data_IF_541651181495
#
_entry.id   IF_541651181495
#
_cell.length_a   1.000
_cell.length_b   1.000
_cell.length_c   1.000
_cell.angle_alpha   90.00
_cell.angle_beta   90.00
_cell.angle_gamma   90.00
#
_symmetry.space_group_name_H-M   'P 1'
#
loop_
_entity.id
_entity.type
_entity.pdbx_description
1 polymer ?
#
# COMPACT_ATOMS: atom_id res chain seq x y z
N UNK A 1 21.03 -8.19 46.25
CA UNK A 1 20.25 -7.56 44.59
C UNK A 1 19.84 -5.95 44.86
N UNK A 2 20.59 -5.64 43.94
CA UNK A 2 20.31 -3.89 44.22
C UNK A 2 19.07 -3.25 43.83
N UNK A 3 18.42 -2.59 44.18
CA UNK A 3 17.57 -1.71 44.27
C UNK A 3 16.70 -0.60 43.48
N UNK A 4 17.72 -0.65 42.30
CA UNK A 4 17.87 0.78 41.09
C UNK A 4 17.53 0.40 39.95
N UNK A 5 17.29 -1.12 39.06
CA UNK A 5 17.22 -1.81 37.74
C UNK A 5 15.64 -1.61 37.94
N UNK A 6 14.94 -1.05 38.40
CA UNK A 6 13.05 -0.70 38.62
C UNK A 6 13.00 0.50 37.21
N UNK A 7 13.08 0.28 35.71
CA UNK A 7 12.39 0.82 34.86
C UNK A 7 12.17 1.96 34.68
N UNK A 8 12.73 2.80 34.29
CA UNK A 8 12.49 4.17 34.18
C UNK A 8 11.87 3.72 32.30
N UNK A 9 10.42 4.02 32.33
CA UNK A 9 9.84 3.76 30.60
C UNK A 9 9.84 5.27 30.26
N UNK A 10 10.31 5.52 29.16
CA UNK A 10 10.19 6.41 28.30
C UNK A 10 8.94 6.78 27.59
N UNK A 11 8.29 7.97 28.74
CA UNK A 11 7.31 8.82 28.24
C UNK A 11 6.74 8.94 26.51
N UNK A 12 5.54 8.76 26.35
CA UNK A 12 5.47 9.25 25.21
C UNK A 12 5.57 10.94 24.60
N UNK A 13 5.53 11.03 23.32
CA UNK A 13 5.84 12.17 22.75
C UNK A 13 4.79 12.60 23.11
N UNK A 14 5.21 14.31 23.35
CA UNK A 14 3.81 15.52 23.22
C UNK A 14 3.87 15.66 21.71
N UNK A 15 2.22 16.25 21.08
CA UNK A 15 1.83 16.79 20.45
C UNK A 15 2.99 17.93 19.38
N UNK A 16 3.59 18.73 20.26
CA UNK A 16 4.34 19.97 20.11
C UNK A 16 5.44 19.13 19.28
N UNK A 17 6.17 18.32 20.77
CA UNK A 17 7.54 17.84 20.10
C UNK A 17 7.24 16.55 18.87
N UNK A 18 6.06 15.63 18.92
CA UNK A 18 6.04 14.51 17.76
C UNK A 18 6.06 15.06 16.53
N UNK A 19 5.32 16.68 16.10
CA UNK A 19 5.63 17.31 15.16
C UNK A 19 6.99 17.41 14.24
N UNK A 20 7.54 18.73 15.46
CA UNK A 20 9.16 18.47 15.33
C UNK A 20 9.71 17.71 14.84
N UNK A 21 9.47 16.09 15.43
CA UNK A 21 10.56 15.04 15.57
C UNK A 21 10.37 14.01 14.22
N UNK A 22 8.64 14.21 13.50
CA UNK A 22 8.50 13.79 12.26
C UNK A 22 9.26 14.42 11.16
N UNK A 23 9.21 16.29 11.52
CA UNK A 23 10.09 16.52 10.36
C UNK A 23 11.20 16.08 10.52
N UNK A 24 12.22 16.13 11.35
CA UNK A 24 13.54 15.63 11.65
C UNK A 24 13.66 14.35 10.49
N UNK A 25 13.08 13.28 11.15
CA UNK A 25 12.84 12.35 10.86
C UNK A 25 12.79 12.26 8.96
N UNK A 26 11.47 12.83 8.67
CA UNK A 26 10.99 12.85 7.64
C UNK A 26 12.08 13.22 6.49
N UNK A 27 12.55 14.42 7.03
CA UNK A 27 13.80 14.91 6.72
C UNK A 27 14.98 13.81 6.20
N UNK A 28 14.96 13.07 6.81
CA UNK A 28 16.82 11.89 7.17
C UNK A 28 15.78 10.86 6.51
N UNK A 29 14.74 11.50 6.05
CA UNK A 29 14.47 9.83 5.09
C UNK A 29 13.98 9.77 3.85
N UNK A 30 14.38 8.70 2.88
CA UNK A 30 13.93 8.86 1.39
C UNK A 30 12.54 8.63 1.32
N UNK A 31 11.30 8.27 2.10
CA UNK A 31 10.74 7.38 2.17
C UNK A 31 9.41 8.54 1.69
N UNK A 32 9.44 9.53 2.24
CA UNK A 32 8.19 10.31 1.07
C UNK A 32 9.00 10.63 0.04
N UNK A 33 10.18 11.08 -0.20
CA UNK A 33 10.56 10.91 -2.15
C UNK A 33 10.25 9.67 -2.91
N UNK A 34 10.64 8.78 -2.23
CA UNK A 34 10.14 7.70 -3.03
C UNK A 34 8.62 7.10 -3.25
N UNK A 35 7.92 7.46 -2.22
CA UNK A 35 6.19 7.71 -2.55
C UNK A 35 5.85 8.28 -3.48
N UNK A 36 6.51 9.89 -3.79
CA UNK A 36 5.89 10.43 -4.26
C UNK A 36 6.63 9.75 -6.14
N UNK A 37 7.54 9.82 -6.37
CA UNK A 37 8.74 8.99 -7.54
C UNK A 37 7.18 7.23 -7.88
N UNK A 38 7.28 6.34 -6.65
CA UNK A 38 5.81 5.34 -6.92
C UNK A 38 5.03 6.19 -7.75
N UNK A 39 4.09 7.41 -7.54
CA UNK A 39 2.81 7.47 -7.91
C UNK A 39 3.44 8.12 -9.06
N UNK A 40 4.79 9.11 -9.29
CA UNK A 40 4.36 9.51 -10.82
C UNK A 40 4.63 8.64 -11.62
N UNK A 41 5.34 7.48 -11.22
CA UNK A 41 5.64 6.32 -12.28
C UNK A 41 4.69 5.13 -12.81
N UNK A 42 3.55 5.31 -11.84
CA UNK A 42 2.04 4.06 -11.68
C UNK A 42 0.91 4.99 -11.93
N UNK A 43 1.04 6.40 -11.51
CA UNK A 43 -0.74 7.16 -11.79
C UNK A 43 -1.26 6.72 -13.09
N UNK A 44 -0.51 6.71 -14.32
CA UNK A 44 -0.53 6.88 -15.69
C UNK A 44 -1.85 5.55 -16.22
N UNK A 45 -0.55 4.45 -15.61
CA UNK A 45 -1.00 3.13 -15.87
C UNK A 45 -2.48 2.84 -15.04
N UNK A 46 -2.61 3.06 -13.19
CA UNK A 46 -3.70 3.56 -12.77
C UNK A 46 -5.01 4.01 -13.64
N UNK A 47 -4.82 5.07 -13.51
CA UNK A 47 -6.16 6.31 -14.36
C UNK A 47 -5.94 5.50 -15.47
N UNK A 48 -5.29 4.98 -16.84
CA UNK A 48 -5.75 4.32 -17.77
C UNK A 48 -6.82 2.92 -17.39
N UNK A 49 -6.82 2.32 -16.40
CA UNK A 49 -6.95 0.90 -16.14
C UNK A 49 -8.54 1.53 -15.75
N UNK A 50 -8.40 2.60 -14.94
CA UNK A 50 -9.86 3.17 -15.00
C UNK A 50 -10.63 3.94 -15.04
N UNK A 51 -10.29 4.37 -16.63
CA UNK A 51 -10.63 5.21 -17.78
C UNK A 51 -11.94 4.40 -18.82
N UNK A 52 -11.44 3.14 -19.01
CA UNK A 52 -12.56 2.68 -20.11
C UNK A 52 -13.76 2.20 -19.08
N UNK A 53 -14.04 2.29 -18.16
CA UNK A 53 -15.52 1.97 -17.27
C UNK A 53 -15.78 3.21 -16.56
N UNK A 54 -15.49 4.79 -16.42
CA UNK A 54 -16.04 5.75 -15.91
C UNK A 54 -16.79 6.56 -16.83
N UNK A 55 -17.87 6.67 -16.45
CA UNK A 55 -18.93 7.95 -17.32
C UNK A 55 -18.79 9.50 -17.19
N UNK A 56 -17.90 9.62 -15.83
CA UNK A 56 -17.61 10.98 -15.38
C UNK A 56 -16.98 11.63 -15.63
N UNK A 57 -16.84 13.08 -16.19
CA UNK A 57 -15.70 13.66 -16.46
C UNK A 57 -14.78 14.45 -15.28
N UNK A 58 -14.96 13.79 -13.79
CA UNK A 58 -14.64 14.20 -12.83
C UNK A 58 -13.88 13.22 -12.32
N UNK A 59 -12.68 13.06 -12.08
CA UNK A 59 -11.74 12.69 -10.84
C UNK A 59 -11.42 12.81 -9.94
N UNK A 60 -12.30 11.87 -9.19
CA UNK A 60 -12.40 12.08 -7.76
C UNK A 60 -11.70 11.41 -6.60
N UNK A 61 -10.59 12.35 -5.58
CA UNK A 61 -9.40 11.25 -4.69
C UNK A 61 -10.30 11.84 -3.40
N UNK A 62 -9.76 10.71 -2.36
CA UNK A 62 -10.19 11.03 -1.09
C UNK A 62 -8.54 10.00 -0.50
N UNK A 63 -7.81 11.34 -0.02
CA UNK A 63 -6.73 11.20 1.03
C UNK A 63 -7.00 11.13 2.37
N UNK A 64 -6.46 10.18 2.82
CA UNK A 64 -7.10 9.65 4.40
C UNK A 64 -5.58 9.62 4.94
N UNK A 65 -5.63 10.93 6.40
CA UNK A 65 -4.43 11.22 6.94
C UNK A 65 -3.07 11.95 5.95
N UNK A 66 -4.13 12.71 5.59
CA UNK A 66 -2.92 13.49 4.47
C UNK A 66 -1.49 14.61 5.20
N UNK A 67 -1.76 14.61 6.10
CA UNK A 67 -0.74 15.37 6.86
C UNK A 67 -0.82 16.52 6.76
N UNK A 68 1.02 16.95 6.46
CA UNK A 68 1.12 18.47 5.48
C UNK A 68 0.83 18.67 4.46
N UNK A 69 0.48 17.43 3.51
CA UNK A 69 0.21 17.90 1.92
C UNK A 69 1.51 17.72 1.15
N UNK A 70 2.62 17.42 1.72
CA UNK A 70 3.72 17.46 0.83
C UNK A 70 3.48 16.46 -0.30
N UNK A 71 3.05 15.13 0.04
CA UNK A 71 2.76 13.84 -1.07
C UNK A 71 1.20 14.43 -1.69
N UNK A 72 0.65 14.70 -0.80
CA UNK A 72 -0.77 15.03 -1.35
C UNK A 72 -0.42 16.33 -2.99
N UNK A 73 0.04 17.43 -2.80
CA UNK A 73 0.18 18.03 -3.46
C UNK A 73 1.08 17.38 -4.60
N UNK A 74 2.29 16.82 -4.70
CA UNK A 74 2.32 15.94 -5.46
C UNK A 74 2.16 14.95 -6.06
N UNK A 75 1.03 14.29 -5.71
CA UNK A 75 0.11 13.39 -6.54
C UNK A 75 -0.91 14.26 -7.25
N UNK A 76 -1.16 15.78 -6.91
CA UNK A 76 -2.34 16.16 -7.36
C UNK A 76 -1.51 16.62 -8.79
N UNK A 77 -0.43 17.04 -8.93
CA UNK A 77 0.59 17.87 -9.77
C UNK A 77 1.16 16.07 -10.79
N UNK A 78 0.69 15.04 -10.55
CA UNK A 78 1.20 13.88 -11.31
C UNK A 78 -0.34 13.80 -11.99
N UNK A 79 -1.04 13.95 -11.51
CA UNK A 79 -2.56 13.63 -12.12
C UNK A 79 -2.57 14.45 -13.00
N UNK A 80 -2.38 15.71 -13.19
CA UNK A 80 -2.75 16.95 -13.58
C UNK A 80 -2.57 16.54 -14.90
N UNK A 81 -1.20 16.01 -15.88
CA UNK A 81 -1.01 15.97 -17.17
C UNK A 81 -2.17 14.50 -17.92
N UNK A 82 -2.40 13.51 -17.08
CA UNK A 82 -3.17 12.53 -17.11
C UNK A 82 -5.03 12.89 -17.11
N UNK A 83 -5.44 14.03 -17.34
CA UNK A 83 -7.04 14.30 -16.38
C UNK A 83 -7.64 13.56 -17.81
N UNK A 84 -6.79 14.45 -19.18
CA UNK A 84 -7.59 14.54 -20.76
C UNK A 84 -7.50 13.05 -20.92
N UNK A 85 -8.58 12.57 -21.81
CA UNK A 85 -9.18 13.30 -23.09
C UNK A 85 -10.98 13.12 -21.75
N UNK A 86 -10.69 12.39 -20.29
CA UNK A 86 -11.77 12.15 -20.25
C UNK A 86 -12.23 12.49 -18.99
N UNK A 87 -11.18 12.86 -18.19
CA UNK A 87 -11.57 13.85 -16.51
C UNK A 87 -11.29 15.00 -17.27
N UNK A 88 -12.01 15.90 -17.32
CA UNK A 88 -11.89 17.29 -17.09
C UNK A 88 -11.74 17.83 -16.28
N UNK A 89 -12.37 17.48 -14.88
CA UNK A 89 -12.09 18.24 -13.19
C UNK A 89 -11.10 17.21 -12.83
N UNK A 90 -10.23 17.84 -11.37
CA UNK A 90 -10.30 16.74 -10.51
C UNK A 90 -10.57 17.50 -9.03
N UNK A 91 -11.48 16.57 -8.33
CA UNK A 91 -11.73 16.70 -7.11
C UNK A 91 -11.19 15.93 -6.41
N UNK A 92 -10.54 17.02 -5.15
CA UNK A 92 -9.25 16.09 -4.32
C UNK A 92 -9.74 16.47 -2.93
N UNK A 93 -10.08 15.73 -1.82
CA UNK A 93 -10.87 16.21 -0.41
C UNK A 93 -9.78 15.15 0.55
N UNK A 94 -8.63 16.06 1.36
CA UNK A 94 -8.07 15.41 1.78
C UNK A 94 -8.65 15.58 3.37
N UNK A 95 -7.87 14.66 4.50
CA UNK A 95 -8.49 14.47 5.63
C UNK A 95 -7.69 14.71 6.62
N UNK A 96 -7.82 15.88 7.55
CA UNK A 96 -6.35 15.92 8.43
C UNK A 96 -6.85 16.15 9.58
N UNK A 97 -7.14 15.24 10.85
CA UNK A 97 -7.79 16.47 12.32
C UNK A 97 -6.37 16.76 12.77
N UNK A 98 -5.24 16.30 12.79
CA UNK A 98 -4.15 17.48 13.12
C UNK A 98 -4.42 18.88 12.49
N UNK A 99 -4.51 19.96 13.46
CA UNK A 99 -4.66 21.42 13.10
C UNK A 99 -3.29 21.53 13.06
N UNK A 100 -2.35 21.45 13.32
CA UNK A 100 -0.95 21.98 13.06
C UNK A 100 -0.70 21.58 11.40
N UNK A 101 -1.09 20.47 10.84
CA UNK A 101 -0.59 19.78 9.57
C UNK A 101 -1.33 20.26 9.06
N UNK A 102 -2.78 20.08 9.27
CA UNK A 102 -4.03 20.84 8.08
C UNK A 102 -3.40 22.38 8.22
N UNK A 103 -3.21 23.09 8.73
CA UNK A 103 -2.68 24.28 8.77
C UNK A 103 -1.66 24.52 7.75
N UNK A 104 -0.62 23.60 7.63
CA UNK A 104 1.08 24.00 7.00
C UNK A 104 0.47 23.33 5.43
N UNK A 105 -0.73 22.06 5.31
CA UNK A 105 -1.09 21.59 4.31
C UNK A 105 -2.21 23.10 3.10
N UNK A 106 -3.02 24.06 4.27
CA UNK A 106 -3.55 24.88 3.68
C UNK A 106 -3.10 26.01 3.09
N UNK A 107 -1.64 26.53 3.50
CA UNK A 107 -1.15 27.17 3.45
C UNK A 107 0.11 27.16 2.35
N UNK A 108 0.65 25.78 1.99
CA UNK A 108 0.91 24.91 1.19
C UNK A 108 0.00 25.27 -0.46
N UNK A 109 -1.15 25.28 0.03
CA UNK A 109 -2.21 25.38 -1.27
C UNK A 109 -2.10 26.70 -1.99
N UNK A 110 -2.27 27.14 -0.92
CA UNK A 110 -2.40 28.65 -1.17
C UNK A 110 -0.83 29.14 -2.02
N UNK A 111 0.19 28.62 -1.68
CA UNK A 111 1.59 28.74 -2.49
C UNK A 111 1.20 28.29 -3.76
N UNK A 112 0.62 26.99 -4.14
CA UNK A 112 0.37 26.42 -5.28
C UNK A 112 -0.93 26.95 -6.05
N UNK A 113 -0.35 27.77 -7.43
CA UNK A 113 -1.78 27.87 -8.66
C UNK A 113 -2.20 26.37 -9.30
N UNK A 114 -3.16 26.10 -8.91
CA UNK A 114 -4.36 25.35 -9.56
C UNK A 114 -5.18 26.15 -10.22
N UNK A 115 -5.25 25.11 -11.66
CA UNK A 115 -5.96 25.67 -12.80
C UNK A 115 -7.84 25.84 -11.96
N UNK A 116 -8.30 26.56 -12.75
CA UNK A 116 -10.18 26.46 -12.37
C UNK A 116 -10.42 24.98 -12.03
N UNK A 117 -10.38 24.39 -13.18
CA UNK A 117 -10.70 23.00 -12.98
C UNK A 117 -10.03 21.85 -11.87
N UNK A 118 -9.80 22.40 -10.94
CA UNK A 118 -9.18 21.84 -9.65
C UNK A 118 -9.95 21.87 -8.56
N UNK A 119 -10.24 21.36 -7.47
CA UNK A 119 -10.59 21.42 -6.69
C UNK A 119 -9.67 20.55 -5.63
N UNK A 120 -9.57 21.49 -4.81
CA UNK A 120 -9.02 20.99 -3.02
C UNK A 120 -9.67 21.31 -2.15
N UNK A 121 -10.37 20.43 -1.00
CA UNK A 121 -10.69 20.86 0.07
C UNK A 121 -9.58 19.53 1.44
N UNK A 122 -9.62 20.28 2.24
CA UNK A 122 -8.35 19.96 3.28
C UNK A 122 -10.39 20.08 4.86
N UNK A 123 -10.32 18.57 5.00
CA UNK A 123 -11.00 18.46 5.78
C UNK A 123 -10.78 18.31 7.64
N UNK A 124 -10.95 19.06 8.29
CA UNK A 124 -10.44 18.77 10.18
C UNK A 124 -11.23 17.89 10.68
N UNK A 125 -11.20 16.49 9.86
CA UNK A 125 -11.64 15.35 10.38
C UNK A 125 -11.20 14.51 10.26
N UNK A 126 -10.97 13.23 10.92
CA UNK A 126 -10.37 11.98 10.76
C UNK A 126 -11.12 11.32 10.26
N UNK A 127 -10.93 9.85 9.62
CA UNK A 127 -11.72 8.87 8.75
C UNK A 127 -12.37 7.26 10.04
N UNK A 128 -12.74 7.50 10.16
CA UNK A 128 -13.75 6.50 10.90
C UNK A 128 -14.92 6.06 10.89
N UNK A 129 -15.32 4.98 12.51
CA UNK A 129 -16.53 4.54 12.07
C UNK A 129 -18.07 5.76 12.20
N UNK A 130 -17.46 6.18 13.71
CA UNK A 130 -18.90 6.82 14.26
C UNK A 130 -18.16 8.37 14.43
N UNK A 131 -19.19 9.58 14.16
CA UNK A 131 -18.41 10.79 14.03
C UNK A 131 -17.65 11.68 13.38
N UNK A 132 -17.19 10.61 12.97
CA UNK A 132 -16.18 10.94 11.71
C UNK A 132 -16.16 11.59 10.16
N UNK A 133 -15.48 11.50 9.50
CA UNK A 133 -15.54 12.21 8.17
C UNK A 133 -16.83 11.04 7.66
N UNK A 134 -18.01 11.42 7.13
CA UNK A 134 -19.14 10.92 6.48
C UNK A 134 -19.36 11.40 5.50
N UNK A 135 -19.66 11.04 4.08
CA UNK A 135 -19.31 11.59 2.91
C UNK A 135 -20.25 10.16 2.39
N UNK A 136 -21.89 10.76 1.62
CA UNK A 136 -22.40 9.14 0.85
C UNK A 136 -21.68 9.72 -0.81
N UNK A 137 -20.58 10.27 -0.79
CA UNK A 137 -20.12 10.06 -2.15
C UNK A 137 -18.92 9.08 -2.07
N UNK A 138 -18.97 8.43 -3.35
CA UNK A 138 -18.10 7.67 -3.66
C UNK A 138 -17.00 8.05 -4.25
N UNK A 139 -15.28 7.86 -4.32
CA UNK A 139 -13.94 8.09 -5.03
C UNK A 139 -13.85 7.24 -5.98
N UNK A 140 -12.88 7.79 -7.04
CA UNK A 140 -12.32 7.09 -8.07
C UNK A 140 -10.90 6.86 -7.36
N UNK A 141 -10.38 7.32 -6.90
CA UNK A 141 -9.40 7.36 -5.69
C UNK A 141 -9.20 7.34 -4.40
N UNK A 142 -8.48 6.33 -3.45
CA UNK A 142 -9.24 6.31 -1.98
C UNK A 142 -7.81 6.13 -1.42
N UNK A 143 -6.51 7.08 -0.83
CA UNK A 143 -5.32 6.88 -0.16
C UNK A 143 -5.02 6.79 0.88
N UNK A 144 -4.32 5.70 1.47
CA UNK A 144 -4.25 5.48 3.07
C UNK A 144 -2.32 5.35 3.00
N UNK A 145 -1.95 6.59 2.71
CA UNK A 145 -0.18 6.99 2.97
C UNK A 145 0.29 7.20 4.36
N UNK A 146 0.95 6.36 4.58
CA UNK A 146 1.43 6.00 6.09
C UNK A 146 0.31 6.45 7.38
N UNK A 147 -0.65 6.01 7.20
CA UNK A 147 -1.78 6.60 8.32
C UNK A 147 -2.41 5.27 9.28
N UNK A 148 -2.41 4.18 8.86
CA UNK A 148 -3.17 3.07 9.38
C UNK A 148 -2.72 2.54 10.51
N UNK A 149 -1.33 3.34 10.86
CA UNK A 149 -1.47 2.46 12.41
C UNK A 149 -1.73 3.49 13.85
N UNK A 150 -2.09 4.92 13.09
CA UNK A 150 -3.20 5.43 14.01
C UNK A 150 -4.46 4.77 14.20
N UNK A 151 -4.86 3.78 13.26
CA UNK A 151 -6.19 3.37 13.86
C UNK A 151 -6.52 2.15 14.23
N UNK A 152 -7.08 2.39 15.33
CA UNK A 152 -7.57 0.65 16.51
C UNK A 152 -7.81 -0.56 15.62
N UNK A 153 -8.19 -0.51 14.08
CA UNK A 153 -8.62 -1.44 14.02
C UNK A 153 -8.42 -1.24 12.58
N UNK A 154 -7.69 -1.38 11.76
CA UNK A 154 -7.17 -0.98 10.62
C UNK A 154 -8.13 -2.22 9.59
N UNK A 155 -8.22 -3.19 9.69
CA UNK A 155 -9.03 -3.70 8.82
C UNK A 155 -10.38 -3.16 8.22
N UNK A 156 -11.04 -2.75 9.54
CA UNK A 156 -12.00 -1.97 8.89
C UNK A 156 -12.02 -0.92 8.35
N UNK A 157 -10.86 -0.17 8.69
CA UNK A 157 -10.67 1.35 8.26
C UNK A 157 -10.99 0.83 6.04
N UNK A 158 -9.70 -0.35 6.11
CA UNK A 158 -9.54 -0.75 4.66
C UNK A 158 -10.84 -1.11 4.02
N UNK A 159 -11.77 -1.80 4.82
CA UNK A 159 -13.50 -1.98 4.42
C UNK A 159 -13.68 -1.10 3.99
N UNK A 160 -13.83 0.14 5.09
CA UNK A 160 -14.93 1.61 4.61
C UNK A 160 -13.84 2.27 3.56
N UNK A 161 -12.78 2.19 3.21
CA UNK A 161 -12.47 2.80 2.15
C UNK A 161 -12.52 2.41 0.95
N UNK A 162 -12.73 0.91 1.09
CA UNK A 162 -13.11 0.21 -0.42
C UNK A 162 -14.70 0.62 -0.04
N UNK A 163 -15.62 0.66 0.55
CA UNK A 163 -17.04 0.88 0.73
C UNK A 163 -17.03 2.53 -0.09
N UNK A 164 -16.21 3.40 0.56
CA UNK A 164 -16.35 4.60 -0.42
C UNK A 164 -15.66 4.63 -1.95
N UNK A 165 -14.81 3.47 -2.12
CA UNK A 165 -14.58 3.68 -3.85
C UNK A 165 -15.50 3.55 -4.55
N UNK A 166 -15.13 3.92 -5.74
CA UNK A 166 -16.06 4.00 -7.15
C UNK A 166 -15.97 2.09 -7.49
N UNK A 167 -17.18 1.64 -8.37
CA UNK A 167 -16.63 0.43 -8.60
C UNK A 167 -15.66 0.08 -9.12
N UNK A 168 -14.76 1.12 -10.03
CA UNK A 168 -14.24 1.14 -11.33
C UNK A 168 -12.39 2.05 -10.63
N UNK A 169 -12.71 2.39 -9.29
CA UNK A 169 -11.80 3.14 -8.54
C UNK A 169 -10.85 1.97 -7.57
N UNK A 170 -9.76 2.11 -6.95
CA UNK A 170 -8.78 1.47 -6.03
C UNK A 170 -8.54 2.56 -4.88
N UNK A 171 -8.58 1.44 -3.70
CA UNK A 171 -8.06 1.93 -2.56
C UNK A 171 -6.12 1.79 -2.83
N UNK A 172 -5.69 2.68 -2.72
CA UNK A 172 -4.12 2.87 -2.70
C UNK A 172 -3.79 2.95 -1.07
N UNK A 173 -2.76 2.28 -0.88
CA UNK A 173 -2.27 1.90 1.09
C UNK A 173 -0.85 1.81 0.28
N UNK A 174 -0.18 2.94 0.91
CA UNK A 174 1.53 3.22 1.37
C UNK A 174 1.83 2.90 2.45
N UNK A 175 3.09 1.65 2.68
CA UNK A 175 3.14 1.38 4.18
C UNK A 175 4.44 1.05 4.22
N UNK A 176 5.32 1.06 5.60
CA UNK A 176 6.05 1.23 6.27
C UNK A 176 6.22 -0.70 6.18
N UNK A 177 7.46 -1.69 5.30
CA UNK A 177 7.67 -2.88 5.32
C UNK A 177 8.21 -3.25 6.90
N UNK A 178 8.18 -4.83 7.66
CA UNK A 178 8.60 -5.38 8.46
C UNK A 178 10.35 -5.26 8.68
N UNK A 179 10.77 -4.36 7.27
CA UNK A 179 12.14 -4.33 7.46
C UNK A 179 12.17 -2.97 7.84
N UNK A 180 14.09 -2.74 8.42
CA UNK A 180 14.06 -1.95 9.21
C UNK A 180 13.88 -1.17 10.30
N UNK A 181 13.11 -0.13 10.41
CA UNK A 181 12.42 0.48 12.06
C UNK A 181 11.57 -0.50 12.52
N UNK A 182 10.78 -1.24 12.09
CA UNK A 182 10.03 -2.17 12.35
C UNK A 182 10.58 -3.19 13.24
N UNK A 183 11.46 -4.19 12.74
CA UNK A 183 12.10 -4.62 12.99
C UNK A 183 13.10 -4.54 14.45
N UNK A 184 13.79 -3.60 14.40
CA UNK A 184 14.48 -2.97 15.30
C UNK A 184 13.43 -2.64 16.83
N UNK A 185 12.15 -1.57 16.16
CA UNK A 185 11.14 -1.74 17.06
C UNK A 185 10.38 -2.78 18.23
N UNK A 186 10.33 -3.68 17.31
CA UNK A 186 9.92 -5.08 17.92
C UNK A 186 10.85 -5.61 18.99
N UNK A 187 11.98 -5.38 18.86
CA UNK A 187 13.50 -5.73 19.63
C UNK A 187 12.93 -4.71 20.77
N UNK A 188 12.72 -3.92 21.06
CA UNK A 188 13.16 -2.91 21.70
C UNK A 188 12.29 -1.88 22.09
N UNK A 189 10.96 -1.74 21.78
CA UNK A 189 9.49 -0.53 22.12
C UNK A 189 8.95 -1.24 23.41
N UNK A 190 9.01 -2.64 24.21
CA UNK A 190 8.70 -3.49 24.78
C UNK A 190 9.28 -3.14 26.17
N UNK A 191 11.11 -3.07 26.06
CA UNK A 191 11.52 -2.44 26.87
C UNK A 191 11.71 -0.91 27.30
N UNK A 192 11.52 -0.31 26.19
CA UNK A 192 11.40 1.02 26.26
C UNK A 192 10.51 1.97 26.95
N UNK A 193 9.15 1.56 26.07
CA UNK A 193 8.00 2.47 26.22
C UNK A 193 6.90 1.35 27.01
N UNK A 194 6.92 0.15 27.52
CA UNK A 194 6.36 -1.04 27.74
C UNK A 194 5.09 -1.72 27.09
N UNK A 195 5.28 -1.25 25.76
CA UNK A 195 4.00 -1.82 24.84
C UNK A 195 4.68 -1.57 23.12
N UNK A 196 4.21 -2.30 22.06
CA UNK A 196 4.29 -1.96 20.68
C UNK A 196 3.39 -2.22 19.59
N UNK A 197 2.20 -0.86 20.32
CA UNK A 197 0.99 -1.43 19.79
C UNK A 197 0.71 -0.35 18.77
N UNK A 198 1.54 0.55 18.59
CA UNK A 198 2.09 1.55 16.92
C UNK A 198 2.42 0.78 16.07
N UNK A 199 3.21 -0.48 16.20
CA UNK A 199 3.65 -1.45 14.90
C UNK A 199 2.57 -2.21 13.74
N UNK A 200 2.59 -1.44 13.07
CA UNK A 200 2.05 -1.80 11.74
C UNK A 200 2.80 -2.54 10.62
N UNK A 201 2.84 -3.09 10.20
CA UNK A 201 3.97 -3.53 8.70
C UNK A 201 2.98 -4.00 7.86
N UNK A 202 3.43 -3.81 6.66
CA UNK A 202 2.90 -4.22 5.30
C UNK A 202 2.67 -5.74 5.22
N UNK A 203 3.56 -6.24 6.01
CA UNK A 203 3.06 -8.31 6.47
C UNK A 203 2.11 -8.44 7.15
N UNK A 204 1.75 -7.12 7.99
CA UNK A 204 0.12 -7.73 8.94
C UNK A 204 -0.57 -7.02 7.82
N UNK A 205 -0.79 -6.01 7.13
CA UNK A 205 -1.73 -5.31 5.84
C UNK A 205 -1.85 -6.95 5.03
N UNK A 206 -0.79 -7.25 5.00
CA UNK A 206 -0.89 -8.87 3.65
C UNK A 206 -1.86 -9.67 4.46
N UNK A 207 -1.37 -10.46 5.73
CA UNK A 207 -2.08 -11.36 6.57
C UNK A 207 -3.66 -11.05 6.54
N UNK A 208 -3.91 -9.27 6.72
CA UNK A 208 -5.42 -8.99 7.07
C UNK A 208 -6.09 -8.86 5.76
N UNK A 209 -5.67 -8.78 4.46
CA UNK A 209 -5.96 -8.86 3.19
C UNK A 209 -6.46 -10.37 3.25
N UNK A 210 -5.71 -11.32 3.02
CA UNK A 210 -5.84 -12.58 2.92
C UNK A 210 -6.92 -13.06 3.68
N UNK A 211 -6.91 -13.03 5.03
CA UNK A 211 -8.50 -13.68 5.92
C UNK A 211 -9.60 -12.86 5.52
N UNK A 212 -9.62 -11.91 4.94
CA UNK A 212 -10.88 -11.28 4.59
C UNK A 212 -10.84 -11.48 3.21
N UNK A 213 -11.53 -12.67 2.63
CA UNK A 213 -11.89 -13.38 1.51
C UNK A 213 -12.78 -12.75 0.51
N UNK A 214 -11.58 -12.50 -0.24
CA UNK A 214 -12.16 -11.49 -1.96
C UNK A 214 -11.21 -10.60 -2.44
N UNK A 215 -10.65 -10.00 -1.50
CA UNK A 215 -9.53 -8.61 -1.99
C UNK A 215 -8.41 -8.91 -3.00
N UNK A 216 -8.67 -8.89 -3.96
CA UNK A 216 -7.38 -8.76 -5.43
C UNK A 216 -6.66 -7.36 -4.81
N UNK A 217 -5.66 -7.54 -4.59
CA UNK A 217 -4.23 -6.43 -4.68
C UNK A 217 -3.36 -6.50 -5.66
N UNK A 218 -2.57 -5.73 -6.16
CA UNK A 218 -1.31 -5.80 -6.36
C UNK A 218 -0.21 -5.16 -5.17
N UNK A 219 0.57 -5.79 -5.20
CA UNK A 219 1.92 -5.33 -4.01
C UNK A 219 2.92 -5.33 -5.05
N UNK A 220 4.12 -3.66 -4.35
CA UNK A 220 4.95 -3.14 -4.92
C UNK A 220 5.80 -2.96 -3.65
N UNK A 221 7.32 -3.19 -3.77
CA UNK A 221 7.92 -3.05 -3.10
C UNK A 221 8.62 -1.82 -3.61
N UNK A 222 8.92 -0.87 -3.11
CA UNK A 222 9.84 0.61 -2.92
C UNK A 222 11.10 0.51 -1.73
N UNK A 223 11.89 0.75 -2.61
CA UNK A 223 13.18 0.89 -1.92
C UNK A 223 13.14 2.20 -1.04
N UNK A 224 13.77 2.24 0.16
CA UNK A 224 14.02 3.89 1.08
C UNK A 224 14.56 2.73 1.93
N UNK A 225 15.31 4.23 2.58
CA UNK A 225 16.52 4.29 3.80
C UNK A 225 15.86 5.63 4.43
N UNK A 226 16.96 5.67 5.47
CA UNK A 226 16.74 6.56 6.66
C UNK A 226 17.97 6.43 6.94
N UNK A 227 18.50 7.87 7.24
CA UNK A 227 20.18 8.77 7.32
C UNK A 227 20.16 8.06 8.84
N UNK A 228 20.59 7.27 9.43
CA UNK A 228 21.41 7.24 10.54
C UNK A 228 22.38 7.82 11.37
N UNK A 229 22.73 8.73 10.54
CA UNK A 229 24.52 9.28 10.69
C UNK A 229 24.62 9.85 12.43
N UNK A 230 23.61 11.06 12.96
CA UNK A 230 22.88 11.97 13.67
C UNK A 230 22.54 10.88 14.98
N UNK A 231 22.04 9.78 14.45
CA UNK A 231 21.50 8.85 15.74
C UNK A 231 22.74 8.31 16.36
N UNK A 232 23.66 7.56 15.39
CA UNK A 232 24.76 7.37 15.78
C UNK A 232 25.78 8.26 16.68
N UNK A 233 25.78 9.19 16.09
CA UNK A 233 26.69 10.13 16.76
C UNK A 233 26.07 10.87 17.95
N UNK A 234 24.98 10.10 18.31
CA UNK A 234 24.01 10.70 19.38
C UNK A 234 23.76 12.64 19.88
N UNK A 235 23.81 12.80 18.53
CA UNK A 235 23.77 14.21 18.56
C UNK A 235 22.32 14.77 19.23
N UNK A 236 21.93 16.20 19.15
CA UNK A 236 20.42 16.02 19.61
C UNK A 236 19.26 15.76 18.72
N UNK A 237 19.59 16.06 17.20
CA UNK A 237 18.87 15.86 15.95
C UNK A 237 18.42 13.78 16.30
N UNK A 238 19.86 13.39 15.96
CA UNK A 238 19.87 11.91 16.52
C UNK A 238 19.06 11.40 17.40
N UNK A 239 18.90 11.99 18.10
CA UNK A 239 18.04 11.46 19.30
C UNK A 239 16.77 11.91 19.28
N UNK A 240 16.11 13.05 18.81
CA UNK A 240 14.59 13.28 18.35
C UNK A 240 14.51 12.33 17.34
N UNK A 241 14.67 12.15 15.84
CA UNK A 241 14.61 10.61 14.98
C UNK A 241 14.63 10.21 15.84
N UNK A 242 15.42 9.01 17.07
CA UNK A 242 15.39 7.91 17.12
C UNK A 242 14.15 7.73 18.04
N UNK A 243 13.64 9.11 19.28
CA UNK A 243 12.55 9.36 19.78
C UNK A 243 11.40 9.32 18.92
N UNK A 244 11.20 9.68 17.76
CA UNK A 244 10.16 9.39 16.61
C UNK A 244 9.91 7.48 16.26
N UNK A 245 11.07 7.36 16.07
CA UNK A 245 11.25 5.85 15.32
C UNK A 245 10.59 4.98 16.31
N UNK A 246 10.65 5.39 18.22
CA UNK A 246 10.48 4.58 18.89
C UNK A 246 9.85 4.94 19.58
N UNK A 247 8.44 6.01 19.26
CA UNK A 247 7.60 6.73 19.72
C UNK A 247 7.32 6.82 20.95
N UNK A 248 8.71 7.43 21.67
CA UNK A 248 9.20 7.72 22.86
C UNK A 248 10.07 8.04 23.29
N UNK A 249 10.05 9.45 23.94
CA UNK A 249 10.98 10.02 24.28
C UNK A 249 12.62 9.78 25.13
N UNK A 250 12.92 9.13 23.97
CA UNK A 250 14.50 8.46 24.04
C UNK A 250 15.41 9.34 25.48
N UNK A 251 15.47 10.75 25.37
CA UNK A 251 16.28 11.48 25.95
C UNK A 251 16.24 11.52 27.20
N UNK A 252 15.08 11.00 28.27
CA UNK A 252 14.47 10.42 29.21
C UNK A 252 14.32 8.99 29.61
N UNK A 253 15.17 8.17 28.84
CA UNK A 253 15.32 6.56 28.88
C UNK A 253 16.91 6.56 29.71
N UNK A 254 17.46 5.16 30.69
CA UNK A 254 18.20 5.49 31.02
C UNK A 254 19.28 4.57 29.97
N UNK A 255 20.98 5.19 29.82
CA UNK A 255 21.81 5.05 28.75
C UNK A 255 21.63 3.51 28.12
N UNK A 256 21.97 2.81 29.43
CA UNK A 256 22.23 1.21 29.26
C UNK A 256 20.95 0.61 27.64
N UNK A 257 19.79 1.09 27.81
CA UNK A 257 18.75 1.00 27.24
C UNK A 257 19.25 1.96 25.70
N UNK A 258 19.47 2.92 25.52
CA UNK A 258 19.63 3.52 24.33
C UNK A 258 20.95 3.16 23.47
N UNK A 259 21.62 2.26 24.33
CA UNK A 259 23.25 1.65 23.81
C UNK A 259 22.77 0.61 23.14
N UNK A 260 21.57 -0.13 24.24
CA UNK A 260 21.24 -1.99 23.32
C UNK A 260 20.28 -0.95 21.66
N UNK A 261 19.41 0.37 22.09
CA UNK A 261 19.19 0.11 20.72
C UNK A 261 20.04 0.56 19.52
N UNK A 262 20.92 2.00 19.95
CA UNK A 262 21.90 2.05 19.08
C UNK A 262 22.39 0.45 18.23
N UNK A 263 23.07 -0.04 18.82
CA UNK A 263 23.80 -1.43 18.90
C UNK A 263 22.87 -2.27 18.00
N UNK A 264 21.88 -2.56 18.10
CA UNK A 264 20.91 -3.19 17.39
C UNK A 264 20.75 -2.22 15.75
N UNK A 265 20.77 -1.44 15.86
CA UNK A 265 20.83 -0.16 14.71
C UNK A 265 21.53 -0.48 13.64
N UNK A 266 23.21 -0.41 14.25
CA UNK A 266 24.44 -0.57 13.74
C UNK A 266 24.45 -1.95 13.03
N UNK A 267 23.66 -3.09 13.61
CA UNK A 267 24.07 -4.38 13.28
C UNK A 267 23.10 -4.15 11.93
N UNK A 268 22.03 -3.27 11.25
CA UNK A 268 21.34 -3.28 10.32
C UNK A 268 21.48 -2.14 9.50
N UNK A 269 22.16 -1.51 9.98
CA UNK A 269 22.56 -0.25 9.01
C UNK A 269 24.14 -0.25 8.15
N UNK A 270 23.88 0.35 7.07
CA UNK A 270 24.85 0.12 5.77
C UNK A 270 25.96 1.26 6.29
N UNK A 271 27.15 0.98 6.75
CA UNK A 271 28.20 1.57 7.58
C UNK A 271 28.74 2.89 5.57
N UNK A 272 28.86 3.95 5.38
CA UNK A 272 29.58 4.32 3.88
C UNK A 272 30.58 5.60 4.79
N UNK A 273 31.32 5.97 3.98
CA UNK A 273 32.23 6.45 3.79
C UNK A 273 31.63 8.19 4.73
N UNK A 274 30.50 8.74 3.97
CA UNK A 274 29.73 10.13 4.08
C UNK A 274 28.97 9.88 4.82
N UNK A 275 28.52 8.79 5.78
CA UNK A 275 27.20 8.54 6.37
C UNK A 275 26.96 7.40 6.26
N UNK A 276 26.13 6.91 7.70
CA UNK A 276 25.30 6.00 7.76
C UNK A 276 23.70 5.69 7.30
N UNK A 277 23.24 4.71 6.82
CA UNK A 277 22.35 4.70 6.15
C UNK A 277 21.30 2.97 6.50
N UNK A 278 20.11 3.10 7.55
CA UNK A 278 19.33 1.86 7.39
C UNK A 278 18.48 1.80 6.19
N UNK A 279 18.24 0.77 5.71
CA UNK A 279 17.06 0.24 4.40
C UNK A 279 15.73 0.09 5.62
N UNK A 280 15.02 0.93 5.44
CA UNK A 280 13.54 0.86 5.46
C UNK A 280 12.50 0.64 4.40
N UNK A 281 12.38 -0.18 3.65
CA UNK A 281 11.82 0.07 1.97
C UNK A 281 9.59 0.12 2.70
N UNK A 282 8.89 0.87 2.01
CA UNK A 282 7.90 0.60 2.26
C UNK A 282 7.52 -0.10 0.79
N UNK A 283 6.43 -0.30 1.63
CA UNK A 283 4.96 -1.55 0.11
C UNK A 283 4.04 -0.22 -0.40
N UNK A 284 3.46 -0.16 -1.59
CA UNK A 284 2.01 -0.18 -1.93
C UNK A 284 1.31 -0.92 -2.32
N UNK A 285 0.20 -0.59 -1.75
CA UNK A 285 -0.87 -1.66 -1.94
C UNK A 285 -1.86 -1.13 -3.16
N UNK A 286 -2.19 -1.75 -4.40
CA UNK A 286 -3.29 -1.44 -4.61
C UNK A 286 -4.66 -2.06 -4.96
N UNK A 287 -5.57 -1.93 -3.99
CA UNK A 287 -6.49 -2.76 -3.98
C UNK A 287 -7.80 -2.57 -4.89
N UNK A 288 -8.39 -3.40 -5.52
CA UNK A 288 -9.77 -3.04 -6.46
C UNK A 288 -10.91 -3.43 -5.53
N UNK A 289 -11.88 -2.70 -5.40
CA UNK A 289 -13.29 -2.54 -4.82
C UNK A 289 -14.26 -3.83 -5.33
N UNK A 290 -13.56 -4.11 -6.72
CA UNK A 290 -14.24 -5.99 -7.15
C UNK A 290 -15.95 -5.33 -6.79
N UNK A 291 -16.80 -5.24 -7.89
CA UNK A 291 -17.94 -5.90 -8.76
C UNK A 291 -18.50 -7.67 -7.80
N UNK A 292 -18.87 -7.99 -6.98
CA UNK A 292 -19.36 -9.17 -6.64
C UNK A 292 -20.19 -9.79 -8.26
N UNK A 293 -20.36 -11.23 -8.37
CA UNK A 293 -21.77 -11.11 -8.99
C UNK A 293 -21.43 -11.92 -10.51
N UNK A 294 -20.23 -12.53 -11.22
CA UNK A 294 -20.86 -14.02 -11.81
C UNK A 294 -20.16 -14.57 -11.97
N UNK A 295 -20.65 -16.12 -11.23
CA UNK A 295 -20.23 -17.42 -10.91
C UNK A 295 -19.07 -17.73 -10.68
N UNK A 296 -18.65 -17.45 -8.71
CA UNK A 296 -17.67 -17.95 -8.47
C UNK A 296 -18.05 -19.49 -8.59
N UNK A 297 -17.33 -20.62 -9.63
CA UNK A 297 -16.60 -22.01 -9.49
C UNK A 297 -16.27 -21.74 -8.08
N UNK A 298 -16.72 -22.41 -7.20
CA UNK A 298 -15.50 -22.77 -5.62
C UNK A 298 -14.86 -23.67 -6.11
N UNK A 299 -13.17 -22.50 -6.81
CA UNK A 299 -12.28 -23.19 -7.08
C UNK A 299 -11.58 -23.31 -5.41
N UNK A 300 -11.48 -24.06 -5.00
CA UNK A 300 -11.28 -24.62 -3.45
C UNK A 300 -9.86 -23.83 -3.00
N UNK A 301 -9.49 -23.86 -2.11
CA UNK A 301 -7.75 -22.82 -2.04
C UNK A 301 -6.91 -23.73 -2.37
N UNK A 302 -6.26 -22.69 -3.54
CA UNK A 302 -4.92 -23.24 -3.96
C UNK A 302 -4.17 -24.26 -2.91
N UNK A 303 -4.31 -25.25 -2.83
CA UNK A 303 -2.93 -25.75 -1.65
C UNK A 303 -1.56 -26.86 -2.58
N UNK A 304 -1.77 -26.39 -3.81
CA UNK A 304 -0.36 -27.07 -4.27
C UNK A 304 0.56 -26.60 -4.02
N UNK A 305 1.71 -27.46 -3.16
CA UNK A 305 2.76 -27.06 -2.76
C UNK A 305 4.08 -26.60 -3.74
N UNK A 306 4.07 -26.40 -5.03
CA UNK A 306 4.77 -26.14 -5.70
C UNK A 306 4.45 -24.80 -6.58
N UNK A 307 5.80 -24.06 -6.17
CA UNK A 307 5.17 -22.87 -6.86
C UNK A 307 5.63 -22.36 -8.13
N UNK A 308 6.14 -22.98 -8.83
CA UNK A 308 6.72 -22.64 -10.25
C UNK A 308 5.11 -22.25 -11.41
N UNK A 309 4.50 -23.28 -11.39
CA UNK A 309 3.08 -23.25 -12.18
C UNK A 309 2.64 -21.92 -11.80
N UNK A 310 2.43 -21.34 -10.35
CA UNK A 310 1.85 -20.46 -9.92
C UNK A 310 2.58 -19.37 -9.69
N UNK A 311 3.63 -18.83 -10.37
CA UNK A 311 4.49 -17.84 -11.11
C UNK A 311 3.87 -18.20 -12.48
N UNK A 312 4.40 -19.02 -12.85
CA UNK A 312 4.40 -18.92 -14.59
C UNK A 312 2.78 -18.34 -14.67
N UNK A 313 1.96 -18.76 -13.88
CA UNK A 313 0.58 -18.57 -13.93
C UNK A 313 0.36 -16.63 -14.10
N UNK A 314 0.66 -16.24 -13.17
CA UNK A 314 0.97 -14.77 -12.64
C UNK A 314 1.94 -14.14 -13.18
N UNK A 315 2.81 -14.69 -13.73
CA UNK A 315 4.13 -13.26 -14.27
C UNK A 315 3.76 -13.16 -15.82
N UNK A 316 2.88 -13.86 -16.33
CA UNK A 316 2.40 -13.04 -17.99
C UNK A 316 0.97 -12.56 -17.85
N UNK A 317 1.01 -11.51 -18.69
CA UNK A 317 -0.03 -10.76 -18.84
C UNK A 317 -1.57 -11.52 -19.93
N UNK A 318 -1.96 -12.16 -19.65
CA UNK A 318 -3.03 -13.06 -19.86
C UNK A 318 -3.81 -12.36 -20.45
N UNK A 319 -4.05 -10.88 -19.66
CA UNK A 319 -5.56 -10.24 -20.55
C UNK A 319 -5.08 -9.67 -21.66
N UNK A 320 -3.92 -9.52 -21.50
CA UNK A 320 -3.03 -8.60 -22.99
C UNK A 320 -3.28 -9.99 -23.92
N UNK A 321 -3.15 -11.20 -23.65
CA UNK A 321 -3.21 -12.08 -24.42
C UNK A 321 -4.31 -12.56 -25.04
N UNK A 322 -5.19 -12.78 -24.20
CA UNK A 322 -6.80 -12.72 -25.02
C UNK A 322 -7.32 -11.80 -25.15
N UNK A 323 -7.33 -10.44 -24.64
CA UNK A 323 -7.85 -9.45 -25.87
C UNK A 323 -6.94 -9.59 -27.34
N UNK A 324 -6.18 -9.71 -27.77
CA UNK A 324 -5.31 -9.82 -28.55
C UNK A 324 -6.09 -10.87 -29.70
N UNK A 325 -6.58 -11.95 -29.15
CA UNK A 325 -7.28 -13.13 -29.78
C UNK A 325 -9.00 -12.52 -30.13
N UNK A 326 -9.24 -11.90 -29.02
CA UNK A 326 -10.69 -11.22 -29.41
C UNK A 326 -10.88 -10.35 -30.09
N UNK A 327 -9.90 -9.66 -30.25
CA UNK A 327 -9.81 -7.85 -30.88
C UNK A 327 -9.18 -8.63 -32.55
N UNK A 328 -8.74 -9.60 -32.81
CA UNK A 328 -7.72 -10.04 -33.91
C UNK A 328 -9.07 -9.79 -35.32
N UNK A 329 -8.16 -9.74 -36.41
CA UNK A 329 -8.78 -9.42 -37.84
C UNK A 329 -9.70 -10.31 -38.63
N UNK A 330 -9.81 -11.22 -37.89
CA UNK A 330 -10.86 -12.07 -38.50
C UNK A 330 -12.57 -11.90 -37.79
N UNK A 331 -13.06 -11.83 -39.11
CA UNK A 331 -14.58 -11.29 -38.87
C UNK A 331 -15.77 -11.65 -37.92
N UNK A 332 -15.26 -13.26 -37.36
CA UNK A 332 -16.05 -13.20 -35.88
C UNK A 332 -15.13 -13.49 -34.96
N UNK A 333 -15.54 -13.05 -33.99
CA UNK A 333 -15.16 -12.66 -32.32
C UNK A 333 -15.46 -14.30 -31.90
N UNK A 334 -14.34 -15.59 -31.87
CA UNK A 334 -14.71 -16.71 -31.07
C UNK A 334 -15.60 -16.62 -30.39
N UNK A 335 -16.96 -17.04 -30.02
CA UNK A 335 -17.88 -17.35 -29.00
C UNK A 335 -17.19 -18.03 -27.70
N UNK A 336 -16.05 -19.20 -28.52
CA UNK A 336 -15.68 -20.17 -27.37
C UNK A 336 -13.94 -20.23 -27.78
N UNK A 337 -13.32 -20.45 -26.56
CA UNK A 337 -12.04 -20.56 -26.40
C UNK A 337 -11.74 -21.84 -26.07
N UNK A 338 -10.89 -22.82 -26.90
CA UNK A 338 -10.14 -23.86 -26.93
C UNK A 338 -8.90 -23.57 -26.03
N UNK A 339 -8.72 -24.08 -24.86
CA UNK A 339 -7.04 -24.67 -24.34
C UNK A 339 -6.79 -25.63 -24.57
N UNK A 340 -5.89 -26.19 -24.87
CA UNK A 340 -5.22 -27.42 -24.95
C UNK A 340 -4.43 -27.72 -24.10
N UNK A 341 -4.03 -28.52 -22.91
CA UNK A 341 -2.95 -28.34 -22.04
C UNK A 341 -1.99 -29.90 -22.41
N UNK A 342 -1.08 -30.05 -22.90
CA UNK A 342 -0.15 -31.25 -23.51
C UNK A 342 0.83 -31.39 -22.59
N UNK A 343 1.32 -32.33 -22.07
CA UNK A 343 1.49 -33.61 -20.81
C UNK A 343 1.10 -32.35 -19.34
N UNK A 344 -0.23 -32.56 -19.66
CA UNK A 344 -0.69 -31.92 -18.03
C UNK A 344 -0.21 -32.29 -16.76
N UNK A 345 0.41 -33.64 -16.69
CA UNK A 345 0.62 -34.71 -15.76
C UNK A 345 -0.73 -34.10 -14.71
N UNK A 346 -0.51 -34.39 -13.65
CA UNK A 346 -1.75 -34.09 -12.17
C UNK A 346 -2.38 -33.19 -12.34
N UNK A 347 -2.52 -32.11 -14.07
CA UNK A 347 -3.45 -31.01 -13.79
C UNK A 347 -2.89 -30.41 -12.96
N UNK A 348 -1.79 -29.38 -12.72
CA UNK A 348 -1.20 -28.12 -11.46
C UNK A 348 -1.26 -27.49 -12.29
N UNK A 349 -0.76 -27.32 -13.47
CA UNK A 349 -0.38 -26.37 -14.24
C UNK A 349 -2.00 -25.63 -14.62
N UNK A 350 -3.38 -26.33 -15.45
CA UNK A 350 -4.95 -26.21 -15.57
C UNK A 350 -5.01 -25.59 -14.27
N UNK A 351 -5.05 -26.03 -12.96
CA UNK A 351 -4.99 -25.94 -11.34
C UNK A 351 -5.20 -24.15 -11.23
N UNK A 352 -3.56 -24.06 -11.61
CA UNK A 352 -2.99 -22.95 -11.48
C UNK A 352 -3.54 -21.83 -12.30
N UNK A 353 -3.63 -21.98 -13.69
CA UNK A 353 -4.88 -21.61 -14.61
C UNK A 353 -6.09 -21.08 -14.19
N UNK A 354 -6.68 -21.82 -13.94
CA UNK A 354 -7.98 -21.59 -13.90
C UNK A 354 -8.25 -20.61 -11.99
N UNK A 355 -7.23 -21.27 -11.49
CA UNK A 355 -7.29 -20.07 -10.38
C UNK A 355 -6.47 -18.57 -10.93
N UNK A 356 -5.64 -18.16 -11.32
CA UNK A 356 -4.98 -17.46 -11.19
C UNK A 356 -5.25 -16.42 -12.33
N UNK A 357 -5.77 -17.26 -13.57
CA UNK A 357 -5.86 -16.63 -15.06
C UNK A 357 -7.19 -16.58 -15.62
N UNK A 358 -8.01 -17.59 -15.72
CA UNK A 358 -9.51 -17.53 -15.95
C UNK A 358 -10.08 -16.58 -15.13
N UNK A 359 -10.08 -16.35 -14.14
CA UNK A 359 -10.94 -15.17 -13.82
C UNK A 359 -10.55 -13.70 -14.20
N UNK A 360 -9.29 -13.75 -14.40
CA UNK A 360 -8.98 -12.50 -15.31
C UNK A 360 -9.25 -11.67 -17.25
N UNK A 361 -9.64 -13.34 -17.61
CA UNK A 361 -9.97 -13.31 -18.82
C UNK A 361 -11.60 -13.15 -19.00
N UNK A 362 -12.04 -13.89 -17.81
CA UNK A 362 -13.90 -13.83 -17.68
C UNK A 362 -14.35 -12.61 -17.17
N UNK A 363 -13.80 -11.73 -16.81
CA UNK A 363 -13.79 -10.24 -16.56
C UNK A 363 -13.83 -9.46 -18.43
N UNK A 364 -13.18 -9.97 -19.40
CA UNK A 364 -13.10 -9.77 -20.65
C UNK A 364 -14.76 -9.74 -21.48
N UNK A 365 -15.42 -10.86 -20.53
CA UNK A 365 -16.75 -10.59 -21.02
C UNK A 365 -17.73 -11.64 -22.53
N UNK A 366 -16.31 -11.97 -23.09
CA UNK A 366 -16.76 -12.72 -23.91
C UNK A 366 -16.17 -14.23 -24.28
N UNK A 367 -17.41 -15.53 -24.04
CA UNK A 367 -17.27 -16.17 -24.34
C UNK A 367 -16.56 -17.97 -23.69
N UNK A 368 -17.24 -18.86 -24.18
CA UNK A 368 -16.96 -19.55 -23.45
C UNK A 368 -15.74 -20.37 -23.32
N UNK A 369 -15.09 -21.18 -22.24
CA UNK A 369 -13.46 -22.14 -22.35
C UNK A 369 -13.92 -22.95 -22.41
N UNK A 370 -13.26 -24.19 -22.92
CA UNK A 370 -13.33 -25.23 -23.37
C UNK A 370 -11.22 -25.66 -23.21
N UNK A 371 -11.67 -26.75 -22.11
CA UNK A 371 -10.30 -27.01 -21.92
C UNK A 371 -10.06 -28.63 -22.18
N UNK A 372 -9.10 -29.02 -22.75
CA UNK A 372 -8.81 -29.98 -23.07
C UNK A 372 -7.78 -30.74 -22.63
N UNK A 373 -7.49 -31.70 -22.27
CA UNK A 373 -6.22 -32.36 -21.66
C UNK A 373 -5.85 -32.96 -22.60
N UNK A 374 -4.37 -33.58 -22.23
CA UNK A 374 -3.80 -34.57 -22.98
C UNK A 374 -2.31 -34.66 -22.03
N UNK A 375 -2.20 -36.53 -22.03
CA UNK A 375 -1.04 -37.17 -21.62
C UNK A 375 -1.02 -38.01 -21.52
N UNK A 376 0.34 -38.74 -21.47
CA UNK A 376 0.54 -40.41 -22.22
C UNK A 376 0.15 -41.36 -20.89
N UNK A 377 0.36 -40.60 -19.62
CA UNK A 377 -0.42 -41.02 -18.45
C UNK A 377 -1.82 -41.16 -18.35
N UNK A 378 -2.41 -42.63 -18.41
CA UNK A 378 -4.03 -42.60 -18.22
C UNK A 378 -4.02 -42.15 -16.50
N UNK A 379 -3.13 -42.58 -15.51
CA UNK A 379 -3.41 -42.30 -14.36
C UNK A 379 -3.42 -40.84 -13.84
N UNK A 380 -2.43 -40.34 -14.69
CA UNK A 380 -2.12 -38.54 -14.44
C UNK A 380 -3.44 -38.04 -14.87
N UNK A 381 -3.56 -38.23 -16.39
CA UNK A 381 -4.96 -37.77 -16.63
C UNK A 381 -6.69 -37.65 -16.15
N UNK A 382 -6.06 -38.93 -15.16
CA UNK A 382 -7.56 -39.29 -14.38
C UNK A 382 -7.46 -38.27 -13.13
N UNK A 383 -6.33 -37.69 -13.04
CA UNK A 383 -6.20 -37.04 -11.75
C UNK A 383 -6.18 -35.79 -11.91
N UNK A 384 -5.75 -34.96 -13.22
CA UNK A 384 -6.17 -33.91 -13.85
C UNK A 384 -7.16 -33.58 -13.73
#
# INVERSE_FOLDING_TARGET
MNHDDKYSIAPPLENNVYAEFYQLRKNASTMTASTIEWFRNHLKMLLDEMRYQTRNNTLSVLSIGSGEGDIDIEIIQAILPHLNPQWTHLKYDALEPNSIHRKRFVERLSENSFDDHISVSVHNTSFGMADEFDSNESYDLVLLVQVLYYFKMPSQIIQRALAQTKLTGRVIIVHQSAIGIPEIQRQHMLSLKGDENEILTTEDIKKRLAQESGYFYRYHNVNAHLDVTECFNQSEVGLKILSFCMECDLRKVHNKKLTRLLQSMRNQAEMKDEGSVLYEPIGVFIINKDTTSSCVKNIGEDIDPVDDYRQLAQRFDWQQVFSSLYNGHLQKTPTTIRLLDVACGTGRWIQAFLYYVEPQISQLGKGEMVYDLLDNSESALLQA
#
